data_IF_057233150843
#
_entry.id   IF_057233150843
#
_cell.length_a   1.000
_cell.length_b   1.000
_cell.length_c   1.000
_cell.angle_alpha   90.00
_cell.angle_beta   90.00
_cell.angle_gamma   90.00
#
_symmetry.space_group_name_H-M   'P 1'
#
loop_
_entity.id
_entity.type
_entity.pdbx_description
1 polymer ?
#
# COMPACT_ATOMS: atom_id res chain seq x y z
N UNK A 1 -45.09 35.92 30.60
CA UNK A 1 -45.35 35.40 29.09
C UNK A 1 -43.25 35.67 28.32
N UNK A 2 -42.99 34.69 28.55
CA UNK A 2 -41.02 35.17 27.87
C UNK A 2 -41.20 34.40 26.33
N UNK A 3 -40.91 35.46 25.48
CA UNK A 3 -40.77 35.33 24.08
C UNK A 3 -39.48 35.29 23.62
N UNK A 4 -38.90 34.00 23.86
CA UNK A 4 -37.42 33.25 23.45
C UNK A 4 -36.98 33.53 21.80
N UNK A 5 -36.64 34.69 21.52
CA UNK A 5 -36.02 35.22 20.17
C UNK A 5 -34.80 34.36 19.83
N UNK A 6 -34.86 33.25 19.55
CA UNK A 6 -33.36 32.51 18.40
C UNK A 6 -32.72 32.78 17.53
N UNK A 7 -31.92 33.46 17.51
CA UNK A 7 -30.68 34.07 16.14
C UNK A 7 -30.62 32.62 15.96
N UNK A 8 -31.11 31.82 14.89
CA UNK A 8 -30.16 31.13 13.96
C UNK A 8 -28.96 31.97 13.51
N UNK A 9 -27.60 30.94 13.74
CA UNK A 9 -25.97 31.75 13.19
C UNK A 9 -26.12 30.17 12.57
N UNK A 10 -26.24 30.66 11.15
CA UNK A 10 -25.42 29.68 10.11
C UNK A 10 -24.24 29.77 9.99
N UNK A 11 -23.77 28.65 10.72
CA UNK A 11 -22.12 28.33 10.10
C UNK A 11 -21.58 27.79 9.40
N UNK A 12 -21.30 28.48 7.97
CA UNK A 12 -20.52 28.27 6.78
C UNK A 12 -18.85 28.05 7.31
N UNK A 13 -19.48 26.49 7.69
CA UNK A 13 -17.64 26.12 7.59
C UNK A 13 -17.05 26.03 6.43
N UNK A 14 -16.46 27.09 5.72
CA UNK A 14 -15.70 26.93 4.87
C UNK A 14 -14.57 25.78 4.72
N UNK A 15 -14.92 25.17 4.33
CA UNK A 15 -13.87 23.88 4.19
C UNK A 15 -13.26 23.78 3.26
N UNK A 16 -12.13 24.46 3.39
CA UNK A 16 -10.71 24.75 2.74
C UNK A 16 -10.03 23.99 3.52
N UNK A 17 -10.10 22.41 2.91
CA UNK A 17 -9.20 21.36 2.95
C UNK A 17 -8.32 21.55 1.98
N UNK A 18 -7.13 22.01 2.38
CA UNK A 18 -5.87 22.32 2.37
C UNK A 18 -5.55 20.40 1.89
N UNK A 19 -4.65 20.90 0.56
CA UNK A 19 -4.86 19.65 0.31
C UNK A 19 -3.33 19.05 0.49
N UNK A 20 -3.68 18.43 1.46
CA UNK A 20 -2.04 17.56 2.44
C UNK A 20 -0.94 16.78 1.40
N UNK A 21 -0.97 17.37 -0.14
CA UNK A 21 -0.11 17.16 -1.33
C UNK A 21 1.43 16.51 -0.03
N UNK A 22 2.32 15.93 0.33
CA UNK A 22 3.30 15.75 0.55
C UNK A 22 4.66 16.30 -0.49
N UNK A 23 4.71 17.77 -0.37
CA UNK A 23 5.03 18.63 -1.42
C UNK A 23 6.74 18.87 -0.63
N UNK A 24 7.40 17.77 -1.17
CA UNK A 24 8.82 18.35 -1.10
C UNK A 24 9.00 18.80 -2.16
N UNK A 25 8.47 20.63 -1.31
CA UNK A 25 9.06 21.45 -2.61
C UNK A 25 10.74 22.30 -2.19
N UNK A 26 11.80 21.96 -3.05
CA UNK A 26 12.47 22.35 -3.18
C UNK A 26 13.65 23.14 -2.11
N UNK A 27 15.12 22.52 -2.08
CA UNK A 27 16.32 23.30 -2.30
C UNK A 27 17.13 22.46 -2.65
N UNK A 28 17.88 22.97 -3.74
CA UNK A 28 19.01 22.00 -4.26
C UNK A 28 20.38 22.80 -3.28
N UNK A 29 20.86 21.62 -3.70
CA UNK A 29 22.45 21.60 -2.82
C UNK A 29 23.25 20.46 -3.72
N UNK A 30 24.08 20.37 -3.99
CA UNK A 30 25.13 19.50 -4.59
C UNK A 30 25.94 19.07 -3.71
N UNK A 31 25.50 17.50 -3.33
CA UNK A 31 26.65 16.97 -1.87
C UNK A 31 26.95 15.55 -2.79
N UNK A 32 28.01 15.23 -3.50
CA UNK A 32 28.68 14.32 -4.14
C UNK A 32 28.47 12.72 -3.01
N UNK A 33 27.48 12.19 -3.65
CA UNK A 33 27.11 10.55 -3.17
C UNK A 33 28.04 9.75 -2.76
N UNK A 34 28.24 8.91 -1.38
CA UNK A 34 28.78 7.94 -1.10
C UNK A 34 28.02 7.24 -1.56
N UNK A 35 29.10 5.77 -2.51
CA UNK A 35 28.12 5.08 -3.23
C UNK A 35 27.56 3.79 -2.92
N UNK A 36 27.83 3.73 -1.67
CA UNK A 36 27.83 2.12 -0.58
C UNK A 36 27.01 1.85 0.25
N UNK A 37 25.26 2.67 0.09
CA UNK A 37 23.99 2.38 0.58
C UNK A 37 22.77 2.52 -0.06
N UNK A 38 23.21 2.16 -0.83
CA UNK A 38 21.81 2.53 -1.88
C UNK A 38 21.24 1.40 -2.88
N UNK A 39 21.48 -0.05 -1.86
CA UNK A 39 21.28 -1.21 -2.43
C UNK A 39 20.03 -1.97 -2.30
N UNK A 40 19.06 -1.22 -1.57
CA UNK A 40 17.56 -1.93 -1.18
C UNK A 40 16.82 -1.31 -2.28
N UNK A 41 17.23 0.15 -2.29
CA UNK A 41 15.87 1.17 -2.45
C UNK A 41 16.71 1.00 -4.44
N UNK A 42 17.69 0.91 -4.51
CA UNK A 42 18.10 0.54 -5.88
C UNK A 42 17.18 -1.29 -6.60
N UNK A 43 17.06 -1.84 -5.54
CA UNK A 43 16.40 -3.12 -5.85
C UNK A 43 14.40 -2.92 -6.07
N UNK A 44 14.35 -1.65 -5.81
CA UNK A 44 12.67 -1.71 -6.14
C UNK A 44 12.41 -0.08 -6.91
N UNK A 45 13.34 0.44 -7.00
CA UNK A 45 12.94 2.00 -7.73
C UNK A 45 12.56 1.59 -9.39
N UNK A 46 12.32 2.52 -9.80
CA UNK A 46 12.28 2.43 -11.57
C UNK A 46 13.18 2.92 -12.16
N UNK A 47 14.05 2.00 -12.57
CA UNK A 47 15.08 2.91 -13.15
C UNK A 47 14.95 3.17 -14.74
N UNK A 48 16.13 4.62 -14.85
CA UNK A 48 15.87 4.96 -16.32
C UNK A 48 16.01 4.34 -17.45
N UNK A 49 16.92 3.20 -17.67
CA UNK A 49 16.97 2.45 -18.05
C UNK A 49 15.81 1.72 -18.46
N UNK A 50 14.81 1.04 -17.92
CA UNK A 50 13.63 0.20 -17.59
C UNK A 50 12.46 1.12 -18.27
N UNK A 51 12.82 2.80 -18.22
CA UNK A 51 11.21 3.32 -18.05
C UNK A 51 10.18 2.88 -19.39
N UNK A 52 9.37 3.13 -19.00
CA UNK A 52 8.54 2.89 -21.19
C UNK A 52 8.91 3.92 -22.12
N UNK A 53 8.39 3.44 -23.36
CA UNK A 53 8.60 4.80 -24.10
C UNK A 53 7.21 6.06 -24.23
N UNK A 54 7.54 7.35 -23.44
CA UNK A 54 7.12 8.56 -23.35
C UNK A 54 7.57 8.70 -21.98
N UNK A 55 7.99 7.63 -21.24
CA UNK A 55 8.27 8.41 -19.82
C UNK A 55 9.94 8.71 -19.35
N UNK A 56 9.70 9.84 -18.76
CA UNK A 56 11.03 10.69 -18.67
C UNK A 56 11.36 10.95 -17.49
N UNK A 57 12.54 10.57 -16.89
CA UNK A 57 12.81 10.79 -15.61
C UNK A 57 13.68 11.54 -15.39
N UNK A 58 12.38 12.83 -14.72
CA UNK A 58 13.28 14.38 -14.95
C UNK A 58 13.73 14.66 -13.21
N UNK A 59 13.53 14.00 -12.34
CA UNK A 59 14.45 14.29 -11.02
C UNK A 59 14.20 12.93 -10.38
N UNK A 60 15.86 12.75 -9.88
CA UNK A 60 16.00 11.65 -8.61
C UNK A 60 17.11 11.95 -7.58
N UNK A 61 16.38 12.12 -6.54
CA UNK A 61 17.30 12.53 -5.75
C UNK A 61 17.30 12.00 -4.19
N UNK A 62 18.34 11.22 -3.81
CA UNK A 62 18.23 10.78 -2.66
C UNK A 62 17.78 12.23 -0.99
N UNK A 63 17.47 11.82 -0.38
CA UNK A 63 17.16 12.91 0.63
C UNK A 63 18.00 12.89 2.05
N UNK A 64 18.79 13.74 1.76
CA UNK A 64 19.57 14.14 2.91
C UNK A 64 19.11 13.85 4.46
N UNK A 65 20.62 13.23 5.32
CA UNK A 65 20.61 12.35 6.37
C UNK A 65 19.71 13.60 7.48
N UNK A 66 19.88 15.01 7.10
CA UNK A 66 19.16 15.84 8.43
C UNK A 66 17.77 16.49 7.67
N UNK A 67 17.61 16.17 6.62
CA UNK A 67 16.30 16.17 6.41
C UNK A 67 15.55 14.88 6.33
N UNK A 68 16.10 13.75 6.74
CA UNK A 68 15.08 12.34 7.23
C UNK A 68 14.67 12.55 8.77
N UNK A 69 15.59 13.32 9.71
CA UNK A 69 14.74 12.80 11.54
C UNK A 69 13.95 13.57 11.24
N UNK A 70 12.93 14.75 10.87
CA UNK A 70 11.91 14.68 10.92
C UNK A 70 10.58 13.55 10.57
N UNK A 71 10.97 12.61 9.39
CA UNK A 71 10.22 11.90 9.00
C UNK A 71 10.32 10.70 10.50
N UNK A 72 11.35 10.32 10.96
CA UNK A 72 11.63 9.16 11.60
C UNK A 72 10.85 9.81 12.93
N UNK A 73 10.92 10.82 13.60
CA UNK A 73 10.26 11.00 14.40
C UNK A 73 8.19 11.03 14.35
N UNK A 74 7.79 11.28 12.99
CA UNK A 74 6.36 11.20 12.27
C UNK A 74 6.30 9.67 12.01
N UNK A 75 6.79 9.01 11.86
CA UNK A 75 6.86 7.33 11.64
C UNK A 75 6.71 6.35 12.66
N UNK A 76 7.67 7.53 13.52
CA UNK A 76 8.12 6.63 14.79
C UNK A 76 8.89 5.12 14.28
N UNK A 77 9.87 5.63 13.53
CA UNK A 77 10.32 4.42 12.72
C UNK A 77 12.01 4.43 12.50
N UNK A 78 13.09 3.71 12.26
CA UNK A 78 13.91 4.09 12.32
C UNK A 78 14.33 4.17 10.56
N UNK A 79 14.22 5.36 10.07
CA UNK A 79 14.16 5.36 8.65
C UNK A 79 15.52 5.67 8.13
N UNK A 80 16.51 4.59 7.57
CA UNK A 80 17.96 4.88 6.91
C UNK A 80 17.62 5.98 5.78
N UNK A 81 16.91 5.50 4.77
CA UNK A 81 17.38 6.45 3.91
C UNK A 81 15.83 6.27 3.14
N UNK A 82 16.08 7.65 2.11
CA UNK A 82 14.83 8.03 1.28
C UNK A 82 15.57 8.52 0.08
N UNK A 83 14.59 8.31 -0.81
CA UNK A 83 14.83 8.78 -2.14
C UNK A 83 13.17 9.18 -2.77
N UNK A 84 13.53 10.49 -3.27
CA UNK A 84 12.18 10.70 -4.51
C UNK A 84 12.95 10.43 -5.54
N UNK A 85 11.62 10.25 -6.27
CA UNK A 85 11.56 10.14 -7.62
C UNK A 85 10.42 10.81 -8.40
N UNK A 86 10.79 11.58 -10.07
CA UNK A 86 9.84 12.16 -10.20
C UNK A 86 10.03 11.85 -12.20
N UNK A 87 8.55 11.30 -12.73
CA UNK A 87 8.59 11.27 -14.13
C UNK A 87 7.55 11.50 -14.35
N UNK A 88 7.88 12.50 -15.65
CA UNK A 88 6.90 12.84 -16.85
C UNK A 88 6.51 11.79 -17.61
N UNK A 89 4.83 11.31 -17.90
CA UNK A 89 4.54 10.68 -18.87
C UNK A 89 3.72 11.57 -20.20
N UNK A 90 4.41 11.33 -21.02
CA UNK A 90 4.03 12.31 -22.55
C UNK A 90 2.32 12.19 -22.69
N UNK A 91 1.76 13.08 -22.20
CA UNK A 91 0.10 13.53 -22.84
C UNK A 91 -0.52 13.40 -21.48
N UNK A 92 0.48 12.61 -20.47
CA UNK A 92 -0.77 12.04 -19.49
C UNK A 92 -0.67 12.80 -18.05
N UNK A 93 1.40 13.31 -17.98
CA UNK A 93 1.03 14.43 -16.17
C UNK A 93 2.43 13.29 -15.81
N UNK A 94 2.43 14.04 -14.38
CA UNK A 94 3.57 13.64 -13.55
C UNK A 94 3.18 12.20 -13.00
N UNK A 95 4.36 11.42 -12.12
CA UNK A 95 4.14 10.29 -11.33
C UNK A 95 5.04 10.65 -10.51
N UNK A 96 5.36 10.81 -8.99
CA UNK A 96 6.45 11.00 -7.84
C UNK A 96 5.99 10.31 -7.06
N UNK A 97 7.48 9.54 -6.52
CA UNK A 97 7.13 8.10 -5.99
C UNK A 97 8.79 8.33 -4.78
N UNK A 98 7.94 7.91 -3.60
CA UNK A 98 8.77 8.56 -2.37
C UNK A 98 9.52 6.94 -2.13
N UNK A 99 10.43 6.90 -1.42
CA UNK A 99 11.00 5.46 -1.01
C UNK A 99 11.86 5.59 0.21
N UNK A 100 11.47 5.00 1.13
CA UNK A 100 11.70 5.01 2.42
C UNK A 100 12.40 3.40 3.07
N UNK A 101 13.81 3.25 3.23
CA UNK A 101 14.45 2.03 4.00
C UNK A 101 14.37 2.22 5.25
N UNK A 102 14.24 0.67 5.99
CA UNK A 102 14.44 0.69 7.19
C UNK A 102 15.60 -0.40 7.38
N UNK A 103 16.46 -0.32 8.83
CA UNK A 103 17.19 -0.91 8.93
C UNK A 103 16.65 -2.75 9.34
N UNK A 104 15.59 -2.92 9.05
CA UNK A 104 15.13 -4.49 9.24
C UNK A 104 13.45 -4.06 8.52
N UNK A 105 12.83 -5.38 8.08
CA UNK A 105 11.85 -5.39 7.60
C UNK A 105 10.22 -5.20 8.02
N UNK A 106 10.60 -5.73 9.55
CA UNK A 106 9.32 -5.76 10.54
C UNK A 106 9.22 -3.86 10.59
N UNK A 107 10.13 -2.78 10.47
CA UNK A 107 10.20 -1.63 10.81
C UNK A 107 9.10 -0.88 9.55
N UNK A 108 9.43 -1.49 8.55
CA UNK A 108 8.53 -0.83 7.26
C UNK A 108 7.31 -0.84 7.64
N UNK A 109 6.48 -2.23 8.35
CA UNK A 109 5.21 -2.15 8.81
C UNK A 109 4.36 -1.07 9.36
N UNK A 110 5.13 -0.27 10.52
CA UNK A 110 4.84 1.11 10.99
C UNK A 110 4.96 2.63 9.88
N UNK A 111 5.87 2.03 9.46
CA UNK A 111 6.07 3.51 8.25
C UNK A 111 4.63 3.28 7.22
N UNK A 112 4.53 1.55 6.67
CA UNK A 112 3.64 1.28 5.83
C UNK A 112 1.93 2.27 6.61
N UNK A 113 1.71 1.74 7.55
CA UNK A 113 0.81 1.90 8.66
C UNK A 113 0.60 3.24 8.30
N UNK A 114 1.58 4.31 9.02
CA UNK A 114 1.64 5.90 8.98
C UNK A 114 1.59 6.42 7.59
N UNK A 115 1.88 5.80 6.87
CA UNK A 115 1.41 6.51 5.46
C UNK A 115 0.14 6.84 5.06
N UNK A 116 -0.21 5.22 5.28
CA UNK A 116 -1.55 5.02 5.05
C UNK A 116 -2.91 5.83 5.80
N UNK A 117 -2.80 6.40 6.72
CA UNK A 117 -3.57 6.88 7.95
C UNK A 117 -3.09 8.32 7.28
N UNK A 118 -1.82 8.98 7.15
CA UNK A 118 -1.59 10.40 6.83
C UNK A 118 -2.34 10.91 4.87
N UNK A 119 -2.08 9.38 4.35
CA UNK A 119 -2.42 9.83 2.82
C UNK A 119 -3.93 9.24 2.18
N UNK A 120 -4.18 8.62 3.40
CA UNK A 120 -5.18 7.94 3.13
C UNK A 120 -5.42 7.23 1.68
N UNK A 121 -6.73 7.30 0.72
CA UNK A 121 -7.13 6.88 -0.34
C UNK A 121 -6.49 7.43 -1.61
N UNK A 122 -5.71 8.29 -1.47
CA UNK A 122 -4.94 8.98 -2.11
C UNK A 122 -3.63 9.17 -3.23
N UNK A 123 -3.00 8.22 -2.48
CA UNK A 123 -1.71 7.59 -2.92
C UNK A 123 -1.88 6.24 -2.90
N UNK A 124 -0.58 5.56 -3.56
CA UNK A 124 -0.54 4.07 -3.79
C UNK A 124 0.41 3.89 -3.06
N UNK A 125 0.48 3.21 -1.43
CA UNK A 125 2.15 2.53 -0.79
C UNK A 125 1.36 1.39 -0.88
N UNK A 126 2.88 0.95 -1.11
CA UNK A 126 3.55 -0.56 -1.03
C UNK A 126 4.18 -0.94 -0.39
N UNK A 127 5.02 -2.04 -0.26
CA UNK A 127 6.36 -2.50 0.18
C UNK A 127 6.71 -3.51 -0.45
N UNK A 128 8.60 -3.54 -0.43
CA UNK A 128 8.69 -4.84 -0.68
C UNK A 128 10.34 -4.85 0.55
N UNK A 129 10.24 -6.31 1.44
CA UNK A 129 11.61 -6.20 2.06
C UNK A 129 11.44 -4.85 3.06
N UNK A 130 12.14 -4.27 3.10
CA UNK A 130 13.12 -3.41 3.74
C UNK A 130 12.80 -2.10 3.24
N UNK A 131 11.96 -1.42 1.90
CA UNK A 131 11.73 -0.34 1.72
C UNK A 131 10.01 -0.19 1.49
N UNK A 132 9.57 0.94 2.08
CA UNK A 132 7.88 1.30 1.96
C UNK A 132 8.10 2.16 0.01
N UNK A 133 7.04 2.09 -0.65
CA UNK A 133 6.98 2.95 -1.68
C UNK A 133 6.15 3.85 -1.62
N UNK A 134 5.52 5.12 -1.80
CA UNK A 134 4.48 5.80 -2.03
C UNK A 134 4.70 6.40 -3.63
N UNK A 135 3.91 6.25 -4.25
CA UNK A 135 3.14 6.71 -5.75
C UNK A 135 2.29 7.86 -5.33
N UNK A 136 2.44 8.47 -6.24
CA UNK A 136 1.96 9.83 -5.74
C UNK A 136 1.50 10.22 -7.72
N UNK A 137 0.16 10.55 -7.76
CA UNK A 137 0.09 11.43 -9.45
C UNK A 137 -2.16 11.82 -8.82
N UNK A 138 -1.99 12.43 -9.85
CA UNK A 138 -3.48 13.44 -9.71
C UNK A 138 -4.32 12.41 -10.62
N UNK A 139 -3.61 11.57 -11.83
CA UNK A 139 -4.33 10.60 -12.65
C UNK A 139 -4.36 9.18 -12.03
N UNK A 140 -5.13 8.40 -11.42
CA UNK A 140 -4.94 7.24 -11.05
C UNK A 140 -4.84 6.07 -11.99
N UNK A 141 -4.72 6.09 -13.59
CA UNK A 141 -4.54 5.15 -14.54
C UNK A 141 -2.56 5.25 -14.10
N UNK A 142 -2.30 6.43 -13.98
CA UNK A 142 -0.52 6.50 -14.18
C UNK A 142 -0.21 5.97 -12.79
N UNK A 143 -0.60 6.09 -11.73
CA UNK A 143 -0.57 5.16 -10.43
C UNK A 143 -0.38 3.47 -10.72
N UNK A 144 -1.24 2.99 -11.12
CA UNK A 144 -1.07 1.36 -10.98
C UNK A 144 -0.45 1.11 -12.48
N UNK A 145 -0.02 2.12 -13.73
CA UNK A 145 0.71 1.55 -14.44
C UNK A 145 2.46 2.02 -13.96
N UNK A 146 2.44 3.02 -13.09
CA UNK A 146 3.96 2.61 -11.88
C UNK A 146 3.99 1.78 -11.43
N UNK A 147 2.73 1.10 -10.46
CA UNK A 147 3.07 -0.13 -9.23
C UNK A 147 2.96 -1.40 -10.47
N UNK A 148 2.74 -1.47 -11.29
CA UNK A 148 2.76 -2.69 -12.82
C UNK A 148 4.33 -2.69 -12.97
N UNK A 149 4.95 -1.50 -12.88
CA UNK A 149 6.86 -1.72 -13.49
C UNK A 149 7.58 -1.38 -12.13
N UNK A 150 6.82 -1.40 -11.01
CA UNK A 150 7.72 -1.98 -9.60
C UNK A 150 7.73 -3.27 -9.53
N UNK A 151 9.51 -3.58 -9.26
CA UNK A 151 9.63 -5.22 -9.13
C UNK A 151 8.95 -5.45 -7.63
N UNK A 152 7.83 -5.43 -7.03
CA UNK A 152 6.95 -6.07 -6.13
C UNK A 152 6.72 -7.49 -6.36
N UNK A 153 6.18 -8.08 -5.38
CA UNK A 153 4.95 -9.32 -5.25
C UNK A 153 3.86 -9.30 -5.88
N UNK A 154 2.98 -10.15 -6.86
CA UNK A 154 2.44 -10.15 -7.32
C UNK A 154 0.98 -9.56 -6.26
N UNK A 155 1.26 -10.00 -5.13
CA UNK A 155 0.70 -9.82 -3.87
C UNK A 155 0.27 -8.23 -3.55
N UNK A 156 1.75 -7.72 -3.57
CA UNK A 156 1.51 -6.15 -3.03
C UNK A 156 0.76 -5.71 -4.38
N UNK A 157 0.58 -6.20 -5.99
CA UNK A 157 0.10 -5.53 -7.32
C UNK A 157 -1.17 -5.34 -7.07
N UNK A 158 -1.66 -6.69 -6.07
CA UNK A 158 -3.25 -7.32 -6.43
C UNK A 158 -3.98 -7.01 -4.92
N UNK A 159 -3.28 -6.98 -4.19
CA UNK A 159 -4.15 -6.70 -2.86
C UNK A 159 -4.91 -5.29 -2.49
N UNK A 160 -6.04 -5.27 -2.40
CA UNK A 160 -6.83 -4.37 -2.08
C UNK A 160 -5.93 -3.59 -1.39
N UNK A 161 -6.18 -2.03 -2.11
CA UNK A 161 -4.92 -0.85 -1.78
C UNK A 161 -6.39 -0.03 -1.18
N UNK A 162 -5.63 1.37 -0.44
CA UNK A 162 -6.16 2.38 -0.20
C UNK A 162 -6.60 2.86 -1.40
N UNK A 163 -6.68 3.15 -2.84
CA UNK A 163 -6.94 3.20 -4.06
C UNK A 163 -7.94 3.20 -4.05
N UNK A 164 -8.27 2.08 -3.17
CA UNK A 164 -9.66 0.63 -4.19
C UNK A 164 -10.56 0.31 -3.15
N UNK A 165 -10.81 1.12 -2.00
CA UNK A 165 -11.57 1.46 -1.18
C UNK A 165 -12.35 2.18 -1.13
N UNK A 166 -13.81 1.79 -1.36
CA UNK A 166 -14.80 2.86 -1.73
C UNK A 166 -15.50 3.67 -0.56
N UNK A 167 -16.11 4.71 -0.70
CA UNK A 167 -16.98 5.62 0.28
C UNK A 167 -17.45 5.06 1.32
N UNK A 168 -17.32 4.86 2.58
CA UNK A 168 -17.84 4.05 3.96
C UNK A 168 -16.76 2.85 4.34
N UNK A 169 -15.72 2.98 3.29
CA UNK A 169 -14.83 1.73 3.59
C UNK A 169 -13.76 2.33 4.38
N UNK A 170 -13.12 1.55 5.63
CA UNK A 170 -11.60 2.05 6.01
C UNK A 170 -11.24 1.41 6.33
N UNK A 171 -9.67 1.42 5.42
CA UNK A 171 -8.66 0.54 6.07
C UNK A 171 -8.03 1.37 7.67
N UNK A 172 -8.36 -0.14 8.26
CA UNK A 172 -7.69 -0.05 9.67
C UNK A 172 -6.23 0.12 9.70
N UNK A 173 -6.04 -1.45 9.69
CA UNK A 173 -4.52 -1.95 9.69
C UNK A 173 -4.25 -3.00 8.72
N UNK A 174 -2.77 -2.86 8.16
CA UNK A 174 -2.33 -4.17 7.25
C UNK A 174 -1.31 -5.40 8.28
N UNK A 175 -1.34 -6.33 8.39
CA UNK A 175 -0.42 -6.92 8.91
C UNK A 175 0.34 -7.65 7.90
N UNK A 176 1.31 -7.79 7.55
CA UNK A 176 2.42 -8.53 7.05
C UNK A 176 3.41 -9.54 7.87
N UNK A 177 2.83 -10.83 7.61
CA UNK A 177 4.02 -11.84 8.25
C UNK A 177 5.55 -11.65 7.77
N UNK A 178 6.39 -11.57 8.52
CA UNK A 178 8.17 -12.02 8.26
C UNK A 178 7.98 -12.82 7.44
N UNK A 179 8.99 -13.16 6.77
CA UNK A 179 9.22 -14.30 6.20
C UNK A 179 10.55 -15.33 6.94
N UNK A 180 10.17 -14.76 7.95
CA UNK A 180 10.75 -16.18 8.95
C UNK A 180 9.67 -16.82 9.81
N UNK A 181 8.32 -16.48 9.52
CA UNK A 181 7.30 -16.85 10.26
C UNK A 181 6.53 -17.56 9.31
N UNK A 182 6.67 -17.61 8.17
CA UNK A 182 5.93 -18.68 6.71
C UNK A 182 6.17 -19.35 6.83
N UNK A 183 7.18 -20.30 7.40
CA UNK A 183 7.52 -21.75 7.73
C UNK A 183 6.13 -22.62 8.76
N UNK A 184 5.74 -22.14 9.23
CA UNK A 184 4.85 -22.32 10.25
C UNK A 184 3.16 -22.29 9.35
N UNK A 185 3.10 -21.51 8.40
CA UNK A 185 2.06 -22.01 7.76
C UNK A 185 2.40 -22.42 6.63
N UNK A 186 3.57 -22.72 5.73
CA UNK A 186 4.12 -23.68 4.80
C UNK A 186 3.96 -24.94 5.20
N UNK A 187 4.24 -25.65 6.55
CA UNK A 187 3.47 -26.61 6.99
C UNK A 187 2.30 -26.66 7.14
N UNK A 188 1.56 -25.94 7.92
CA UNK A 188 0.14 -26.16 8.04
C UNK A 188 -0.55 -25.87 5.99
N UNK A 189 -0.01 -25.31 5.05
CA UNK A 189 -0.95 -25.61 4.12
C UNK A 189 -0.35 -26.73 2.98
N UNK A 190 1.18 -27.14 3.41
CA UNK A 190 2.03 -28.16 2.51
C UNK A 190 2.01 -27.43 0.77
N UNK A 191 2.52 -26.39 1.49
CA UNK A 191 3.40 -24.96 -0.05
C UNK A 191 3.68 -24.40 0.43
N UNK A 192 4.78 -23.97 -0.61
CA UNK A 192 5.38 -22.91 -0.61
C UNK A 192 5.12 -21.81 -0.70
N UNK A 193 5.54 -21.24 0.39
CA UNK A 193 4.80 -19.21 0.70
C UNK A 193 5.96 -18.13 0.36
N UNK A 194 5.38 -17.36 -0.78
CA UNK A 194 5.85 -15.67 -1.07
C UNK A 194 5.55 -14.72 0.07
N UNK A 195 4.29 -14.90 0.20
CA UNK A 195 4.15 -13.68 1.26
C UNK A 195 2.80 -14.12 1.75
N UNK A 196 2.17 -13.51 3.08
CA UNK A 196 0.77 -13.50 3.74
C UNK A 196 0.83 -11.94 4.37
N UNK A 197 -0.44 -11.96 4.24
CA UNK A 197 -0.96 -10.21 3.95
C UNK A 197 -2.40 -10.16 5.06
N UNK A 198 -2.53 -9.55 6.31
CA UNK A 198 -3.96 -9.37 7.13
C UNK A 198 -4.35 -7.90 6.87
N UNK A 199 -5.27 -7.89 6.49
CA UNK A 199 -6.05 -6.15 6.55
C UNK A 199 -7.10 -6.56 7.30
N UNK A 200 -6.97 -5.29 8.00
CA UNK A 200 -8.43 -5.43 8.92
C UNK A 200 -9.19 -3.80 8.31
N UNK A 201 -10.81 -3.96 8.07
CA UNK A 201 -11.10 -3.27 7.55
C UNK A 201 -12.45 -2.61 8.23
N UNK A 202 -13.01 -1.35 8.47
CA UNK A 202 -14.26 -1.28 8.82
C UNK A 202 -15.04 -0.80 7.74
N UNK A 203 -16.36 -1.68 7.47
CA UNK A 203 -17.16 -1.26 6.57
C UNK A 203 -18.80 -1.08 6.68
N UNK A 204 -19.39 0.67 6.67
CA UNK A 204 -20.47 1.33 7.36
C UNK A 204 -20.23 0.07 8.83
N UNK A 205 -18.96 0.60 9.72
CA UNK A 205 -19.25 0.17 10.96
C UNK A 205 -18.95 -1.66 11.33
N UNK A 206 -18.94 -2.25 10.13
CA UNK A 206 -19.01 -3.46 10.73
C UNK A 206 -17.72 -4.04 10.41
N UNK A 207 -17.03 -5.03 10.85
CA UNK A 207 -15.72 -5.38 10.80
C UNK A 207 -15.28 -6.09 9.73
N UNK A 208 -14.57 -5.92 8.87
CA UNK A 208 -13.91 -7.16 7.28
C UNK A 208 -12.39 -7.63 7.32
N UNK A 209 -11.97 -8.72 7.77
CA UNK A 209 -10.61 -9.26 8.01
C UNK A 209 -10.46 -9.73 6.32
N UNK A 210 -9.74 -9.52 5.74
CA UNK A 210 -9.18 -9.81 4.05
C UNK A 210 -7.79 -10.66 4.92
N UNK A 211 -7.27 -11.95 4.37
CA UNK A 211 -6.42 -12.80 4.63
C UNK A 211 -6.04 -13.11 2.80
N UNK A 212 -4.84 -12.35 2.62
CA UNK A 212 -3.97 -12.67 1.15
C UNK A 212 -3.01 -13.76 1.58
N UNK A 213 -2.96 -15.14 0.89
CA UNK A 213 -1.82 -15.67 0.63
C UNK A 213 -1.31 -16.06 -0.67
N UNK A 214 0.20 -15.35 -0.83
CA UNK A 214 1.10 -16.13 -1.79
C UNK A 214 1.52 -17.40 -2.31
N UNK A 215 1.05 -17.89 -2.97
CA UNK A 215 2.26 -19.39 -3.07
C UNK A 215 3.61 -18.41 -4.05
N UNK A 216 4.61 -19.58 -4.31
CA UNK A 216 5.39 -19.33 -5.03
C UNK A 216 5.15 -20.42 -6.26
N UNK A 217 4.78 -20.50 -6.50
CA UNK A 217 3.74 -22.05 -8.02
C UNK A 217 2.38 -21.83 -7.90
N UNK A 218 1.92 -20.89 -9.03
CA UNK A 218 0.57 -20.86 -9.54
C UNK A 218 -0.29 -22.65 -8.92
N UNK A 219 0.72 -23.50 -9.56
CA UNK A 219 -0.09 -24.71 -9.29
C UNK A 219 -0.42 -25.69 -7.67
N UNK A 220 0.88 -24.65 -6.68
CA UNK A 220 0.16 -24.73 -5.59
C UNK A 220 -0.62 -24.23 -4.66
N UNK A 221 -1.39 -23.42 -6.00
CA UNK A 221 -2.49 -22.26 -4.71
C UNK A 221 -3.82 -23.06 -5.36
N UNK A 222 -3.86 -23.72 -5.72
CA UNK A 222 -5.38 -25.07 -5.86
C UNK A 222 -5.24 -25.61 -4.39
N UNK A 223 -4.17 -25.99 -4.52
CA UNK A 223 -3.76 -26.99 -2.87
C UNK A 223 -4.49 -25.85 -1.40
N UNK A 224 -3.24 -24.99 -1.61
CA UNK A 224 -3.47 -24.09 -0.55
C UNK A 224 -5.38 -23.40 -0.46
N UNK A 225 -5.63 -23.01 -1.62
CA UNK A 225 -7.24 -22.98 -1.50
C UNK A 225 -8.42 -24.01 -0.74
N UNK A 226 -7.88 -25.28 -1.08
CA UNK A 226 -8.52 -26.44 -0.64
C UNK A 226 -8.68 -26.70 0.81
N UNK A 227 -7.45 -26.13 0.42
CA UNK A 227 -6.62 -26.09 2.54
C UNK A 227 -7.66 -25.21 3.45
N UNK A 228 -7.53 -24.03 2.81
CA UNK A 228 -8.41 -22.94 3.71
C UNK A 228 -10.25 -22.76 3.53
N UNK A 229 -10.71 -23.44 1.85
CA UNK A 229 -11.92 -23.84 2.24
C UNK A 229 -11.97 -25.46 3.29
N UNK A 230 -11.21 -26.44 3.64
CA UNK A 230 -11.35 -27.33 4.54
C UNK A 230 -11.24 -26.43 6.21
N UNK A 231 -10.69 -25.59 6.71
CA UNK A 231 -10.01 -25.44 7.82
C UNK A 231 -11.22 -24.27 7.88
N UNK A 232 -11.91 -23.58 7.00
CA UNK A 232 -13.08 -22.84 7.47
C UNK A 232 -14.67 -23.51 7.46
N UNK A 233 -14.36 -24.32 7.13
CA UNK A 233 -15.68 -25.28 6.76
C UNK A 233 -16.53 -24.72 6.28
N UNK A 234 -16.46 -23.70 5.11
CA UNK A 234 -17.17 -23.24 3.72
C UNK A 234 -17.65 -21.28 4.48
N UNK A 235 -17.13 -21.32 5.97
CA UNK A 235 -17.92 -20.37 6.43
C UNK A 235 -17.63 -18.89 6.24
N UNK A 236 -16.23 -19.17 5.28
CA UNK A 236 -15.63 -17.66 5.14
C UNK A 236 -15.89 -17.64 3.37
N UNK A 237 -15.50 -16.18 3.11
CA UNK A 237 -15.52 -16.10 1.58
C UNK A 237 -14.36 -16.51 1.15
N UNK A 238 -13.88 -17.47 0.02
CA UNK A 238 -12.36 -17.68 -0.17
C UNK A 238 -12.43 -17.76 -1.74
N UNK A 239 -10.90 -17.40 -2.43
CA UNK A 239 -11.41 -16.70 -3.91
C UNK A 239 -9.90 -17.36 -4.15
N UNK A 240 -9.27 -17.62 -5.70
CA UNK A 240 -8.36 -18.20 -5.60
C UNK A 240 -8.04 -17.84 -7.27
N UNK A 241 -6.93 -17.09 -7.12
CA UNK A 241 -6.89 -16.14 -8.65
C UNK A 241 -5.46 -16.18 -8.38
N UNK A 242 -4.52 -16.60 -9.94
CA UNK A 242 -3.26 -17.13 -10.06
C UNK A 242 -2.78 -17.99 -9.06
N UNK A 243 -1.19 -17.43 -8.65
CA UNK A 243 -0.77 -17.91 -7.38
C UNK A 243 -1.30 -17.13 -6.07
N UNK A 244 -2.36 -16.36 -5.88
CA UNK A 244 -2.60 -15.92 -4.43
C UNK A 244 -4.16 -16.53 -4.03
N UNK A 245 -4.17 -17.29 -3.12
CA UNK A 245 -5.53 -17.14 -2.66
C UNK A 245 -6.30 -16.53 -1.24
N UNK A 246 -7.07 -16.18 -1.30
CA UNK A 246 -7.75 -15.14 -0.35
C UNK A 246 -9.16 -15.72 0.35
N UNK A 247 -9.00 -15.07 1.27
CA UNK A 247 -9.86 -15.04 2.38
C UNK A 247 -10.62 -14.25 2.90
N UNK A 248 -12.16 -13.78 2.82
CA UNK A 248 -12.39 -12.91 3.42
C UNK A 248 -13.76 -13.24 4.84
N UNK A 249 -13.48 -12.56 5.40
CA UNK A 249 -14.31 -12.71 6.66
C UNK A 249 -14.99 -11.31 7.50
N UNK A 250 -16.02 -12.44 7.46
CA UNK A 250 -17.18 -11.06 8.11
C UNK A 250 -18.31 -11.82 8.32
N UNK A 251 -18.82 -11.17 9.69
CA UNK A 251 -20.15 -11.72 9.91
C UNK A 251 -21.79 -11.40 9.40
N UNK A 252 -21.16 -10.27 8.70
CA UNK A 252 -22.27 -9.43 7.77
C UNK A 252 -22.81 -10.34 6.57
N UNK A 253 -23.49 -11.13 5.92
CA UNK A 253 -24.36 -11.81 4.75
C UNK A 253 -24.05 -10.46 3.51
N UNK A 254 -24.71 -9.71 3.71
CA UNK A 254 -25.38 -8.96 2.75
C UNK A 254 -23.62 -8.42 2.11
N UNK A 255 -22.79 -8.37 3.16
CA UNK A 255 -21.38 -7.70 2.51
C UNK A 255 -20.70 -8.55 2.05
N UNK A 256 -21.12 -10.09 2.26
CA UNK A 256 -19.84 -11.02 1.75
C UNK A 256 -20.14 -10.63 -0.39
N UNK A 257 -21.35 -10.62 -0.64
CA UNK A 257 -21.59 -10.59 -2.18
C UNK A 257 -20.68 -9.33 -2.66
N UNK A 258 -20.94 -7.91 -1.98
CA UNK A 258 -19.98 -6.74 -2.59
C UNK A 258 -18.52 -6.78 -2.18
N UNK A 259 -18.23 -7.44 -1.27
CA UNK A 259 -16.70 -7.87 -1.12
C UNK A 259 -16.35 -9.07 -2.50
N UNK A 260 -17.18 -9.92 -2.63
CA UNK A 260 -16.93 -10.96 -3.79
C UNK A 260 -16.32 -10.75 -5.07
N UNK A 261 -17.27 -9.39 -5.22
CA UNK A 261 -17.17 -8.84 -6.65
C UNK A 261 -15.83 -7.95 -6.75
N UNK A 262 -15.88 -7.21 -5.36
CA UNK A 262 -14.57 -6.14 -5.04
C UNK A 262 -13.15 -6.90 -5.37
N UNK A 263 -13.09 -8.19 -4.66
CA UNK A 263 -11.81 -8.97 -4.53
C UNK A 263 -11.42 -9.52 -5.67
N UNK A 264 -12.67 -10.38 -6.76
CA UNK A 264 -12.63 -10.76 -8.01
C UNK A 264 -12.04 -9.63 -9.37
N UNK A 265 -12.21 -8.09 -8.75
CA UNK A 265 -11.98 -7.14 -9.42
C UNK A 265 -10.43 -6.93 -9.29
N UNK A 266 -9.86 -6.67 -8.39
CA UNK A 266 -8.63 -6.65 -7.98
C UNK A 266 -7.15 -7.36 -7.79
N UNK A 267 -7.89 -8.64 -7.54
CA UNK A 267 -7.08 -10.01 -7.87
C UNK A 267 -6.78 -10.38 -9.56
N UNK A 268 -7.44 -9.56 -10.38
CA UNK A 268 -7.58 -9.90 -11.88
C UNK A 268 -6.00 -9.60 -12.46
#
# INVERSE_FOLDING_TARGET
MKGNSRKEKTWETGSSRAVVSFLLAFLFGMGVLSAWAIDEIDSVKLRRDRLPEGWKLTNEFPIPEEKIQPFRTKFFAPIERMLYQSILVAGTGEIRINYASCPEEAQTATIYQKMIELVGNQNVVVRKGRVVVEIISKASPLKEAALERLPLSPLQKRKLRSTHIPPGWKLVSEIFLPQSDLGLFEKRFDVRLEEIVNQFLFVNQQRLRVNYLAVQREEDAEKAFEKMVDLTGNSNLILKKGAIVVEAITESPDMKADIASRLERFIR
#
